data_IF_519137467661
#
_entry.id   IF_519137467661
#
_cell.length_a   1.000
_cell.length_b   1.000
_cell.length_c   1.000
_cell.angle_alpha   90.00
_cell.angle_beta   90.00
_cell.angle_gamma   90.00
#
_symmetry.space_group_name_H-M   'P 1'
#
loop_
_entity.id
_entity.type
_entity.pdbx_description
1 polymer ?
#
# COMPACT_ATOMS: atom_id res chain seq x y z
N UNK A 1 94.04 3.65 35.26
CA UNK A 1 93.42 3.00 35.91
C UNK A 1 92.00 3.80 35.08
N UNK A 2 91.71 3.43 33.73
CA UNK A 2 90.38 3.86 32.75
C UNK A 2 89.60 3.49 32.95
N UNK A 3 88.21 3.95 33.08
CA UNK A 3 86.78 3.28 33.55
C UNK A 3 86.24 4.03 32.12
N UNK A 4 85.59 2.74 31.17
CA UNK A 4 85.10 3.04 29.89
C UNK A 4 83.71 3.33 30.42
N UNK A 5 83.11 4.46 29.76
CA UNK A 5 81.88 4.25 30.03
C UNK A 5 81.27 4.05 28.85
N UNK A 6 80.50 3.21 28.88
CA UNK A 6 79.76 2.53 27.55
C UNK A 6 78.15 3.55 27.53
N UNK A 7 77.71 3.83 26.36
CA UNK A 7 76.71 4.67 25.98
C UNK A 7 75.78 3.94 25.48
N UNK A 8 74.45 3.81 25.86
CA UNK A 8 73.37 2.83 25.28
C UNK A 8 72.05 4.03 24.83
N UNK A 9 72.61 3.62 23.48
CA UNK A 9 71.76 4.13 22.04
C UNK A 9 70.52 3.34 22.53
N UNK A 10 69.44 3.89 22.97
CA UNK A 10 68.03 3.24 22.82
C UNK A 10 67.31 3.88 21.84
N UNK A 11 67.44 2.94 20.54
CA UNK A 11 66.93 3.33 18.94
C UNK A 11 65.39 3.14 19.30
N UNK A 12 64.28 4.56 19.94
CA UNK A 12 62.97 3.60 19.96
C UNK A 12 62.36 3.70 18.80
N UNK A 13 61.79 2.69 17.92
CA UNK A 13 60.87 2.90 16.84
C UNK A 13 60.02 2.98 17.27
N UNK A 14 59.30 4.14 17.15
CA UNK A 14 57.73 4.76 17.00
C UNK A 14 57.32 4.06 15.85
N UNK A 15 56.72 2.40 16.19
CA UNK A 15 55.97 1.77 14.95
C UNK A 15 54.49 2.63 14.70
N UNK A 16 54.56 3.87 13.77
CA UNK A 16 53.60 4.60 13.27
C UNK A 16 52.28 3.50 12.78
N UNK A 17 50.94 3.25 13.84
CA UNK A 17 50.30 2.31 13.26
C UNK A 17 49.26 3.33 12.59
N UNK A 18 49.33 3.43 10.94
CA UNK A 18 48.42 4.22 10.14
C UNK A 18 46.72 3.48 11.05
N UNK A 19 46.55 4.07 11.70
CA UNK A 19 44.95 3.37 11.97
C UNK A 19 44.11 4.22 10.42
N UNK A 20 44.21 2.95 9.55
CA UNK A 20 43.56 3.38 8.45
C UNK A 20 41.77 3.67 9.18
N UNK A 21 40.96 4.43 9.26
CA UNK A 21 39.73 4.85 10.13
C UNK A 21 39.27 4.20 8.40
N UNK A 22 38.16 3.90 8.26
CA UNK A 22 37.31 2.71 7.16
C UNK A 22 36.57 4.17 6.65
N UNK A 23 37.43 5.06 5.93
CA UNK A 23 36.40 6.27 4.93
C UNK A 23 34.82 5.47 4.57
N UNK A 24 33.85 5.89 5.44
CA UNK A 24 32.87 5.75 5.06
C UNK A 24 32.78 5.88 3.38
N UNK A 25 32.52 4.50 2.94
CA UNK A 25 31.99 4.98 1.40
C UNK A 25 31.31 5.63 1.11
N UNK A 26 31.42 6.75 0.08
CA UNK A 26 30.45 7.55 -0.24
C UNK A 26 29.68 7.10 -1.15
N UNK A 27 28.56 7.09 -0.82
CA UNK A 27 27.22 6.90 -1.87
C UNK A 27 27.25 7.06 -3.05
N UNK A 28 27.82 5.92 -4.32
CA UNK A 28 27.76 6.65 -5.37
C UNK A 28 26.49 6.90 -6.20
N UNK A 29 26.29 7.30 -7.15
CA UNK A 29 25.40 7.41 -8.10
C UNK A 29 25.90 6.55 -9.32
N UNK A 30 24.72 5.59 -9.42
CA UNK A 30 24.90 4.81 -11.08
C UNK A 30 23.81 5.19 -11.75
N UNK A 31 24.35 5.48 -13.42
CA UNK A 31 23.29 6.03 -14.04
C UNK A 31 22.78 5.14 -14.82
N UNK A 32 21.57 4.95 -15.27
CA UNK A 32 20.84 4.28 -16.19
C UNK A 32 20.27 4.95 -17.33
N UNK A 33 20.14 4.01 -18.64
CA UNK A 33 20.09 4.82 -19.70
C UNK A 33 20.44 4.59 -21.27
N UNK A 34 19.84 5.45 -21.86
CA UNK A 34 20.73 5.75 -23.56
C UNK A 34 21.76 7.22 -23.47
N UNK A 35 22.61 6.77 -23.68
CA UNK A 35 23.65 8.60 -24.01
C UNK A 35 22.77 9.35 -24.60
N UNK A 36 22.16 10.62 -23.92
CA UNK A 36 21.42 11.58 -24.91
C UNK A 36 22.16 13.31 -23.64
N UNK A 37 21.54 14.20 -24.65
CA UNK A 37 21.61 15.74 -23.98
C UNK A 37 21.32 15.39 -22.48
N UNK A 38 20.09 14.73 -22.40
CA UNK A 38 19.25 15.05 -20.89
C UNK A 38 19.94 13.62 -19.84
N UNK A 39 20.48 12.86 -20.87
CA UNK A 39 20.99 11.38 -19.83
C UNK A 39 22.69 11.51 -20.43
N UNK A 40 23.86 12.35 -19.87
CA UNK A 40 24.92 12.60 -20.63
C UNK A 40 25.98 11.01 -19.86
N UNK A 41 26.42 10.05 -20.68
CA UNK A 41 27.10 9.22 -20.31
C UNK A 41 26.43 8.38 -18.75
N UNK A 42 25.77 7.51 -19.51
CA UNK A 42 24.86 6.90 -18.42
C UNK A 42 25.84 5.67 -18.90
N UNK A 43 26.43 4.93 -17.00
CA UNK A 43 27.16 3.76 -17.32
C UNK A 43 26.28 2.42 -17.36
N UNK A 44 24.96 2.40 -17.11
CA UNK A 44 24.18 0.80 -17.60
C UNK A 44 23.04 1.27 -18.44
N UNK A 45 22.67 -0.17 -19.31
CA UNK A 45 21.60 0.30 -20.07
C UNK A 45 20.36 0.03 -19.29
N UNK A 46 19.84 -1.01 -18.34
CA UNK A 46 19.41 -1.72 -17.38
C UNK A 46 19.49 -1.15 -16.01
N UNK A 47 17.98 -1.26 -15.34
CA UNK A 47 18.19 -0.85 -14.08
C UNK A 47 19.05 -2.24 -13.50
N UNK A 48 18.73 -3.28 -13.85
CA UNK A 48 18.85 -4.50 -13.15
C UNK A 48 20.60 -4.82 -13.30
N UNK A 49 21.09 -4.01 -13.84
CA UNK A 49 22.51 -4.67 -14.18
C UNK A 49 23.04 -3.10 -13.11
N UNK A 50 22.60 -1.69 -12.75
CA UNK A 50 23.06 -0.45 -12.07
C UNK A 50 22.67 -1.34 -10.43
N UNK A 51 21.24 -2.17 -10.30
CA UNK A 51 21.16 -2.80 -8.98
C UNK A 51 22.19 -3.37 -8.91
N UNK A 52 22.90 -4.62 -9.87
CA UNK A 52 23.82 -5.51 -9.21
C UNK A 52 25.31 -4.98 -9.03
N UNK A 53 25.55 -3.67 -9.87
CA UNK A 53 26.31 -3.33 -9.62
C UNK A 53 27.04 -2.64 -8.10
N UNK A 54 25.35 -1.85 -8.03
CA UNK A 54 25.97 -0.96 -6.33
C UNK A 54 26.05 -1.05 -5.39
N UNK A 55 26.53 -0.57 -4.60
CA UNK A 55 27.03 -1.46 -3.29
C UNK A 55 25.78 -0.64 -2.12
N UNK A 56 25.32 -1.07 -0.72
CA UNK A 56 24.49 -0.49 -0.14
C UNK A 56 24.74 1.12 -0.15
N UNK A 57 23.52 1.43 0.12
CA UNK A 57 23.87 3.23 0.12
C UNK A 57 23.46 3.86 -1.04
N UNK A 58 23.95 3.37 -1.82
CA UNK A 58 24.00 4.21 -3.56
C UNK A 58 22.77 4.22 -4.21
N UNK A 59 23.08 5.55 -5.07
CA UNK A 59 21.83 5.92 -6.01
C UNK A 59 22.12 5.45 -7.44
N UNK A 60 20.28 4.44 -8.01
CA UNK A 60 21.00 4.57 -9.26
C UNK A 60 19.31 5.25 -9.51
N UNK A 61 20.07 6.15 -10.65
CA UNK A 61 19.27 7.34 -11.22
C UNK A 61 19.33 7.26 -12.75
N UNK A 62 17.80 6.90 -13.03
CA UNK A 62 17.50 6.54 -14.09
C UNK A 62 16.69 7.31 -14.69
N UNK A 63 17.48 7.15 -15.87
CA UNK A 63 16.82 8.66 -16.88
C UNK A 63 15.72 8.10 -17.84
N UNK A 64 14.84 9.27 -18.59
CA UNK A 64 13.82 9.28 -18.95
C UNK A 64 13.93 7.79 -20.18
N UNK A 65 12.79 7.25 -19.87
CA UNK A 65 13.12 5.93 -21.32
C UNK A 65 12.35 5.05 -20.88
N UNK A 66 11.88 4.14 -21.52
CA UNK A 66 11.17 2.26 -21.77
C UNK A 66 12.31 1.23 -20.99
N UNK A 67 12.29 0.84 -19.87
CA UNK A 67 13.09 -0.21 -19.30
C UNK A 67 12.26 -1.54 -19.42
N UNK A 68 12.41 -2.16 -20.43
CA UNK A 68 11.87 -3.79 -20.30
C UNK A 68 12.07 -4.90 -19.71
N UNK A 69 11.70 -4.73 -18.06
CA UNK A 69 12.60 -5.65 -17.41
C UNK A 69 11.69 -5.53 -15.87
N UNK A 70 11.64 -6.92 -15.48
CA UNK A 70 11.64 -6.89 -14.23
C UNK A 70 13.03 -6.57 -13.28
N UNK A 71 12.72 -5.63 -11.69
CA UNK A 71 14.23 -5.08 -11.06
C UNK A 71 13.55 -6.47 -9.69
N UNK A 72 14.74 -6.90 -9.26
CA UNK A 72 14.71 -7.46 -7.73
C UNK A 72 15.92 -6.06 -7.17
N UNK A 73 15.44 -6.12 -5.79
CA UNK A 73 16.31 -5.01 -5.25
C UNK A 73 16.59 -5.80 -3.95
N UNK A 74 17.94 -6.74 -3.81
CA UNK A 74 17.90 -7.51 -2.15
C UNK A 74 19.37 -6.17 -1.21
N UNK A 75 19.59 -5.31 -1.40
CA UNK A 75 20.17 -4.19 -0.68
C UNK A 75 19.72 -3.12 -0.98
N UNK A 76 20.09 -1.89 0.67
CA UNK A 76 19.46 -0.59 0.75
C UNK A 76 20.27 0.16 -0.35
N UNK A 77 19.61 0.72 -1.09
CA UNK A 77 19.58 1.47 -2.28
C UNK A 77 18.13 2.79 -2.55
N UNK A 78 18.78 3.83 -3.50
CA UNK A 78 17.83 4.68 -3.73
C UNK A 78 17.27 4.67 -5.18
N UNK A 79 16.60 4.19 -5.47
CA UNK A 79 16.33 4.13 -7.03
C UNK A 79 14.95 5.23 -7.63
N UNK A 80 15.77 6.38 -8.06
CA UNK A 80 15.43 7.44 -8.54
C UNK A 80 15.37 7.93 -9.88
N UNK A 81 14.27 8.07 -10.92
CA UNK A 81 13.55 8.30 -12.07
C UNK A 81 14.06 10.01 -12.35
N UNK A 82 14.42 9.91 -13.31
CA UNK A 82 13.58 10.99 -14.31
C UNK A 82 12.31 11.18 -14.56
N UNK A 83 11.75 12.28 -14.91
CA UNK A 83 10.01 12.55 -15.24
C UNK A 83 9.84 11.91 -16.60
N UNK A 84 9.60 10.41 -16.85
CA UNK A 84 9.08 9.11 -17.87
C UNK A 84 10.38 8.33 -17.86
N UNK A 85 10.34 8.19 -16.75
CA UNK A 85 11.35 7.06 -16.54
C UNK A 85 10.80 5.93 -16.08
N UNK A 86 10.14 5.11 -17.04
CA UNK A 86 9.29 3.75 -17.17
C UNK A 86 9.69 2.53 -17.15
N UNK A 87 9.14 1.53 -16.54
CA UNK A 87 9.39 0.21 -16.26
C UNK A 87 8.52 -0.94 -16.83
N UNK A 88 8.38 -1.36 -17.80
CA UNK A 88 7.45 -2.02 -18.58
C UNK A 88 8.01 -3.30 -19.24
N UNK A 89 8.34 -4.21 -18.52
CA UNK A 89 8.31 -5.52 -18.83
C UNK A 89 7.31 -5.92 -19.83
N UNK A 90 7.63 -6.55 -20.95
CA UNK A 90 7.13 -7.30 -22.18
C UNK A 90 6.52 -8.62 -21.93
N UNK A 91 7.07 -9.59 -20.89
CA UNK A 91 6.75 -10.48 -20.16
C UNK A 91 7.27 -10.42 -18.72
N UNK A 92 6.51 -10.69 -18.02
CA UNK A 92 6.89 -11.81 -16.72
C UNK A 92 7.21 -13.15 -16.09
N UNK A 93 8.10 -13.10 -15.06
CA UNK A 93 7.91 -14.69 -14.91
C UNK A 93 8.16 -14.08 -13.22
N UNK A 94 7.51 -15.42 -12.83
CA UNK A 94 7.64 -15.80 -11.73
C UNK A 94 9.21 -15.10 -10.81
N UNK A 95 8.65 -14.43 -9.30
CA UNK A 95 10.19 -13.97 -9.12
C UNK A 95 9.85 -14.36 -7.31
N UNK A 96 8.98 -14.72 -6.96
CA UNK A 96 8.10 -14.53 -5.53
C UNK A 96 7.14 -15.51 -5.13
N UNK A 97 7.08 -15.50 -3.82
CA UNK A 97 5.99 -16.44 -3.41
C UNK A 97 4.97 -16.05 -2.09
N UNK A 98 3.50 -15.99 -2.54
CA UNK A 98 3.09 -15.13 -0.90
C UNK A 98 3.30 -15.91 -0.09
N UNK A 99 3.79 -15.51 1.30
CA UNK A 99 3.70 -16.10 2.44
C UNK A 99 2.37 -16.76 2.81
N UNK A 100 1.30 -16.12 2.85
CA UNK A 100 0.05 -16.32 3.45
C UNK A 100 -0.41 -17.47 2.67
N UNK A 101 -0.29 -17.27 0.99
CA UNK A 101 -1.36 -18.50 -0.06
C UNK A 101 -0.21 -19.27 -0.21
N UNK A 102 0.79 -18.98 -0.63
CA UNK A 102 1.57 -19.81 -0.67
C UNK A 102 1.85 -19.96 -2.85
N UNK A 103 1.33 -18.62 -3.45
CA UNK A 103 0.82 -18.70 -4.64
C UNK A 103 2.16 -18.00 -4.75
N UNK A 104 2.67 -18.52 -6.55
CA UNK A 104 3.66 -17.87 -7.41
C UNK A 104 2.95 -16.43 -7.29
N UNK A 105 4.19 -15.17 -7.53
CA UNK A 105 4.04 -13.88 -7.61
C UNK A 105 5.01 -13.74 -8.84
N UNK A 106 4.41 -12.72 -9.97
CA UNK A 106 4.97 -11.94 -10.84
C UNK A 106 5.24 -10.62 -10.43
N UNK A 107 6.24 -9.49 -9.05
CA UNK A 107 6.16 -8.40 -9.26
C UNK A 107 7.16 -7.75 -10.22
N UNK A 108 6.50 -6.70 -10.80
CA UNK A 108 7.30 -5.98 -11.99
C UNK A 108 8.76 -5.42 -11.24
N UNK A 109 8.42 -4.64 -9.66
CA UNK A 109 9.80 -4.38 -8.96
C UNK A 109 9.55 -5.40 -7.80
N UNK A 110 10.41 -6.17 -7.50
CA UNK A 110 10.49 -6.51 -6.09
C UNK A 110 11.79 -5.87 -5.30
N UNK A 111 11.35 -5.46 -4.28
CA UNK A 111 12.47 -5.65 -2.87
C UNK A 111 12.20 -6.49 -1.93
N UNK A 112 13.13 -7.21 -1.65
CA UNK A 112 13.29 -8.42 -0.74
C UNK A 112 14.51 -8.45 0.32
N UNK A 113 14.02 -8.97 1.32
CA UNK A 113 14.41 -9.43 2.73
C UNK A 113 16.04 -8.15 2.85
N UNK A 114 15.08 -7.07 2.87
CA UNK A 114 16.16 -5.57 2.94
C UNK A 114 15.48 -4.80 3.20
N UNK A 115 16.57 -3.97 4.16
CA UNK A 115 15.87 -2.16 4.46
C UNK A 115 16.54 -0.94 3.66
N UNK A 116 15.92 0.27 3.95
CA UNK A 116 16.37 1.07 3.64
C UNK A 116 16.24 1.49 2.11
N UNK A 117 15.52 0.87 1.22
CA UNK A 117 15.27 0.55 0.04
C UNK A 117 13.85 1.86 -0.64
N UNK A 118 14.43 2.64 -1.29
CA UNK A 118 13.99 4.13 -1.31
C UNK A 118 13.67 4.00 -3.13
N UNK A 119 12.00 3.82 -3.36
CA UNK A 119 11.61 4.11 -4.91
C UNK A 119 10.84 5.52 -5.34
N UNK A 120 11.53 6.20 -6.22
CA UNK A 120 10.56 7.72 -6.52
C UNK A 120 10.91 7.96 -7.81
N UNK A 121 9.91 8.76 -8.14
CA UNK A 121 10.00 9.68 -9.41
C UNK A 121 9.76 8.35 -10.91
N UNK A 122 9.70 7.54 -10.65
CA UNK A 122 9.71 6.26 -11.75
C UNK A 122 7.90 5.50 -12.07
N UNK A 123 8.01 5.20 -12.72
CA UNK A 123 6.43 4.83 -13.42
C UNK A 123 6.71 3.41 -13.68
N UNK A 124 5.68 2.37 -13.06
CA UNK A 124 5.83 0.93 -13.45
C UNK A 124 4.12 0.80 -13.50
N UNK A 125 4.26 -0.24 -15.53
CA UNK A 125 3.49 -0.38 -15.88
C UNK A 125 3.49 -1.84 -16.26
N UNK A 126 2.49 -2.47 -15.92
CA UNK A 126 2.25 -3.43 -15.93
C UNK A 126 1.83 -4.20 -17.31
N UNK A 127 1.22 -3.63 -17.90
CA UNK A 127 0.62 -3.61 -19.52
C UNK A 127 1.98 -4.88 -20.34
N UNK A 128 0.80 -5.33 -21.81
CA UNK A 128 1.67 -6.43 -22.00
C UNK A 128 2.60 -7.26 -21.00
N UNK A 129 1.91 -7.65 -19.52
CA UNK A 129 2.44 -8.96 -18.72
C UNK A 129 2.99 -10.04 -19.21
N UNK A 130 1.77 -10.88 -20.18
CA UNK A 130 1.67 -12.18 -20.70
C UNK A 130 1.72 -12.97 -20.57
N UNK A 131 0.65 -12.99 -18.91
CA UNK A 131 0.41 -13.93 -18.42
C UNK A 131 -1.09 -14.33 -18.99
N UNK A 132 -1.12 -15.19 -18.96
CA UNK A 132 -2.21 -16.21 -19.66
C UNK A 132 -3.11 -17.11 -18.87
N UNK A 133 -2.68 -17.21 -17.33
CA UNK A 133 -3.82 -18.31 -16.27
C UNK A 133 -3.74 -17.29 -14.94
N UNK A 134 -4.55 -17.81 -13.93
CA UNK A 134 -4.38 -16.79 -12.82
C UNK A 134 -2.78 -16.78 -12.00
N UNK A 135 -2.16 -17.77 -12.81
CA UNK A 135 -0.66 -17.64 -11.79
C UNK A 135 0.58 -17.59 -12.44
N UNK A 136 1.24 -16.82 -12.31
CA UNK A 136 1.11 -15.73 -11.13
C UNK A 136 0.97 -14.78 -11.07
N UNK A 137 0.30 -14.71 -9.99
CA UNK A 137 0.08 -13.38 -9.57
C UNK A 137 0.68 -12.18 -9.78
N UNK A 138 0.06 -11.65 -10.80
CA UNK A 138 0.60 -9.94 -10.85
C UNK A 138 1.11 -8.85 -9.86
N UNK A 139 1.93 -8.64 -9.80
CA UNK A 139 2.46 -6.97 -8.84
C UNK A 139 3.43 -6.17 -9.31
N UNK A 140 2.38 -5.18 -9.17
CA UNK A 140 3.27 -3.41 -9.72
C UNK A 140 4.56 -3.46 -9.01
N UNK A 141 4.39 -3.19 -7.21
CA UNK A 141 5.56 -3.05 -6.47
C UNK A 141 5.18 -3.89 -5.51
N UNK A 142 6.17 -4.29 -5.13
CA UNK A 142 6.58 -5.87 -3.78
C UNK A 142 7.67 -5.45 -2.85
N UNK A 143 6.89 -4.79 -1.60
CA UNK A 143 7.78 -4.93 -0.42
C UNK A 143 7.93 -6.34 0.55
N UNK A 144 8.66 -7.65 0.03
CA UNK A 144 8.10 -8.28 0.93
C UNK A 144 9.88 -8.58 1.90
N UNK A 145 9.53 -8.88 3.37
CA UNK A 145 10.50 -8.56 4.26
C UNK A 145 11.29 -7.91 3.93
N UNK A 146 10.84 -6.40 3.78
CA UNK A 146 11.75 -5.55 3.59
C UNK A 146 11.01 -4.17 3.61
N UNK A 147 12.02 -3.30 3.62
CA UNK A 147 11.51 -1.74 4.28
C UNK A 147 12.32 -0.41 3.86
N UNK A 148 11.25 0.40 3.67
CA UNK A 148 11.70 1.71 3.37
C UNK A 148 10.55 2.23 2.65
N UNK A 149 10.82 3.06 1.23
CA UNK A 149 9.71 4.18 0.90
C UNK A 149 9.85 4.20 -0.43
N UNK A 150 8.46 4.37 -0.91
CA UNK A 150 7.75 4.82 -2.02
C UNK A 150 7.34 6.14 -2.05
N UNK A 151 7.38 7.08 -2.92
CA UNK A 151 7.19 8.41 -3.08
C UNK A 151 7.32 8.83 -4.60
N UNK A 152 6.29 9.43 -4.69
CA UNK A 152 5.95 10.14 -6.15
C UNK A 152 6.34 8.97 -7.31
N UNK A 153 5.47 7.95 -7.28
CA UNK A 153 5.86 6.73 -7.92
C UNK A 153 4.35 6.78 -8.71
N UNK A 154 4.30 6.43 -10.48
CA UNK A 154 3.01 5.75 -10.71
C UNK A 154 3.01 4.72 -10.92
N UNK A 155 1.78 3.85 -10.74
CA UNK A 155 1.93 2.17 -11.28
C UNK A 155 0.62 2.24 -11.56
N UNK A 156 0.76 1.69 -12.42
CA UNK A 156 -0.47 1.52 -13.47
C UNK A 156 -0.36 -0.02 -14.49
N UNK A 157 -1.88 -0.09 -15.07
CA UNK A 157 -1.97 -1.20 -15.81
C UNK A 157 -1.36 -2.62 -15.57
N UNK A 158 -1.74 -2.66 -14.17
CA UNK A 158 -1.34 -4.08 -13.53
C UNK A 158 -2.83 -4.87 -13.45
N UNK A 159 -3.09 -5.16 -14.59
CA UNK A 159 -3.80 -6.10 -14.93
C UNK A 159 -3.81 -7.26 -15.33
N UNK A 160 -4.47 -8.27 -15.26
CA UNK A 160 -4.49 -9.43 -16.80
C UNK A 160 -5.56 -9.63 -17.66
N UNK A 161 -5.27 -10.19 -18.91
CA UNK A 161 -6.32 -10.28 -20.25
C UNK A 161 -7.56 -10.06 -19.38
N UNK A 162 -8.68 -9.56 -19.83
CA UNK A 162 -9.92 -9.37 -19.77
C UNK A 162 -10.58 -10.60 -19.97
N UNK A 163 -10.00 -11.78 -20.20
CA UNK A 163 -10.56 -13.13 -20.13
C UNK A 163 -9.77 -13.47 -18.66
N UNK A 164 -9.39 -13.36 -18.21
CA UNK A 164 -8.88 -13.65 -16.61
C UNK A 164 -9.12 -12.39 -15.37
N UNK A 165 -10.37 -11.44 -15.99
CA UNK A 165 -10.51 -10.34 -14.79
C UNK A 165 -11.34 -10.93 -13.32
N UNK A 166 -11.90 -12.13 -13.24
CA UNK A 166 -11.77 -12.99 -11.81
C UNK A 166 -10.76 -13.44 -11.49
N UNK A 167 -9.79 -13.36 -11.58
CA UNK A 167 -8.15 -13.93 -11.14
C UNK A 167 -8.18 -13.25 -9.68
N UNK A 168 -7.67 -13.05 -8.36
CA UNK A 168 -7.35 -12.42 -7.76
C UNK A 168 -6.00 -12.28 -7.70
N UNK A 169 -5.46 -11.42 -8.55
CA UNK A 169 -4.47 -10.84 -8.98
C UNK A 169 -4.39 -9.14 -9.72
N UNK A 170 -3.17 -8.95 -10.00
CA UNK A 170 -3.34 -7.87 -10.17
C UNK A 170 -3.26 -6.33 -8.90
N UNK A 171 -2.21 -6.54 -8.18
CA UNK A 171 -1.99 -5.18 -7.10
C UNK A 171 -1.02 -4.40 -7.31
N UNK A 172 -1.65 -3.34 -7.22
CA UNK A 172 -0.53 -2.15 -7.89
C UNK A 172 0.81 -1.78 -6.97
N UNK A 173 0.27 -1.50 -5.27
CA UNK A 173 1.71 -1.94 -4.55
C UNK A 173 1.38 -3.08 -3.76
N UNK A 174 1.74 -3.66 -3.28
CA UNK A 174 2.19 -4.70 -1.91
C UNK A 174 3.13 -4.78 -1.14
N UNK A 175 2.53 -4.88 0.12
CA UNK A 175 3.41 -5.38 1.52
C UNK A 175 3.45 -6.31 2.27
N UNK A 176 3.93 -7.22 2.13
CA UNK A 176 4.29 -8.64 3.07
C UNK A 176 5.12 -8.67 4.05
N UNK A 177 5.09 -9.53 5.15
CA UNK A 177 5.87 -9.67 5.86
C UNK A 177 5.74 -11.35 6.22
N UNK A 178 6.64 -12.34 6.73
CA UNK A 178 6.29 -13.05 6.92
C UNK A 178 7.69 -14.26 7.52
N UNK A 179 7.56 -14.99 8.38
CA UNK A 179 9.17 -16.11 9.18
C UNK A 179 9.33 -14.99 10.06
N UNK A 180 8.26 -14.11 11.10
CA UNK A 180 8.68 -13.46 11.87
C UNK A 180 9.66 -12.06 11.81
N UNK A 181 9.87 -11.75 10.34
CA UNK A 181 10.55 -10.23 9.73
C UNK A 181 9.65 -9.00 10.30
N UNK A 182 9.98 -8.03 10.71
CA UNK A 182 9.05 -7.03 10.35
C UNK A 182 9.58 -6.11 9.06
N UNK A 183 8.50 -5.65 8.50
CA UNK A 183 8.64 -4.59 7.26
C UNK A 183 7.83 -3.04 7.60
N UNK A 184 8.65 -1.98 7.75
CA UNK A 184 8.43 -0.87 7.79
C UNK A 184 8.04 -0.01 6.91
N UNK A 185 7.68 0.44 5.68
CA UNK A 185 7.32 1.12 4.42
C UNK A 185 6.15 2.08 4.56
N UNK A 186 6.90 3.18 3.93
CA UNK A 186 5.55 4.63 4.12
C UNK A 186 5.52 4.86 1.70
N UNK A 187 4.61 4.57 1.92
CA UNK A 187 3.88 4.69 0.43
C UNK A 187 2.87 6.59 0.48
N UNK A 188 4.10 7.08 -0.55
CA UNK A 188 3.79 8.43 -0.33
C UNK A 188 3.43 8.96 -1.63
N UNK A 189 2.33 10.26 -1.50
CA UNK A 189 2.44 10.74 -2.84
C UNK A 189 2.58 10.44 -4.17
N UNK A 190 2.30 8.96 -4.64
CA UNK A 190 1.25 8.33 -5.75
C UNK A 190 0.60 8.22 -6.30
N UNK A 191 0.45 7.80 -7.34
CA UNK A 191 -0.80 7.07 -8.48
C UNK A 191 -1.01 5.87 -8.30
N UNK A 192 -1.92 5.41 -8.54
CA UNK A 192 -2.02 4.04 -8.78
C UNK A 192 -3.28 3.86 -9.20
N UNK A 193 -3.52 3.20 -10.00
CA UNK A 193 -4.53 3.43 -11.17
C UNK A 193 -4.31 2.16 -12.34
N UNK A 194 -5.83 2.31 -13.07
CA UNK A 194 -5.80 0.50 -13.65
C UNK A 194 -4.96 -0.65 -12.94
N UNK A 195 -5.60 -1.15 -12.06
CA UNK A 195 -4.94 -2.07 -11.86
C UNK A 195 -6.29 -3.86 -10.92
N UNK A 196 -6.64 -4.91 -11.26
CA UNK A 196 -7.27 -5.47 -11.40
C UNK A 196 -8.22 -5.79 -9.88
N UNK A 197 -7.32 -6.07 -9.10
CA UNK A 197 -7.55 -6.46 -7.71
C UNK A 197 -7.54 -5.49 -6.47
N UNK A 198 -6.45 -5.00 -5.95
CA UNK A 198 -6.10 -3.77 -5.11
C UNK A 198 -4.70 -3.05 -5.23
N UNK A 199 -5.81 -1.36 -5.28
CA UNK A 199 -4.63 -0.53 -5.08
C UNK A 199 -2.93 -0.72 -4.57
N UNK A 200 -3.40 -0.41 -3.43
CA UNK A 200 -2.43 -0.81 -2.10
C UNK A 200 -2.83 -1.49 -1.25
N UNK A 201 -1.96 -2.91 -0.75
CA UNK A 201 -2.23 -3.93 0.48
C UNK A 201 -1.00 -3.87 0.83
N UNK A 202 -1.12 -3.83 2.33
CA UNK A 202 -0.46 -4.66 3.24
C UNK A 202 -0.87 -5.45 3.94
N UNK A 203 -0.10 -6.83 4.40
CA UNK A 203 -0.72 -7.93 4.31
C UNK A 203 0.27 -8.24 5.69
N UNK A 204 -0.31 -9.37 6.39
CA UNK A 204 0.20 -10.11 7.81
C UNK A 204 1.69 -9.24 9.13
N UNK A 205 1.03 -10.40 9.96
CA UNK A 205 1.64 -9.80 11.15
C UNK A 205 2.92 -9.33 10.63
N UNK A 206 3.89 -8.21 11.36
CA UNK A 206 4.82 -7.97 11.22
C UNK A 206 5.04 -6.47 10.18
N UNK A 207 3.91 -6.38 9.34
CA UNK A 207 4.16 -5.59 8.61
C UNK A 207 3.25 -4.13 8.93
N UNK A 208 4.27 -3.24 9.06
CA UNK A 208 3.83 -1.75 9.26
C UNK A 208 3.72 -0.78 8.32
N UNK A 209 3.14 -0.06 7.65
CA UNK A 209 2.91 0.93 6.83
C UNK A 209 2.13 2.12 7.09
N UNK A 210 2.66 3.39 6.40
CA UNK A 210 2.28 5.05 6.60
C UNK A 210 1.90 5.09 5.01
N UNK A 211 0.90 5.09 4.70
CA UNK A 211 -0.04 5.33 3.30
C UNK A 211 -0.80 6.51 3.16
N UNK A 212 0.29 7.96 2.73
CA UNK A 212 -0.15 9.33 2.51
C UNK A 212 -0.27 9.94 1.14
N UNK A 213 -1.39 10.57 1.24
CA UNK A 213 -0.78 11.68 0.06
C UNK A 213 -1.49 10.96 -1.33
N UNK A 214 -1.95 9.68 -1.23
CA UNK A 214 -1.58 8.90 -2.63
C UNK A 214 -3.29 9.31 -3.49
N UNK A 215 -3.21 9.13 -4.77
CA UNK A 215 -4.14 8.82 -5.21
C UNK A 215 -4.50 7.99 -6.05
N UNK A 216 -5.76 6.93 -5.44
CA UNK A 216 -5.79 5.54 -5.86
C UNK A 216 -7.18 5.31 -6.34
N UNK A 217 -7.10 5.03 -7.97
CA UNK A 217 -8.22 5.04 -8.33
C UNK A 217 -8.71 3.78 -9.23
N UNK A 218 -9.85 3.01 -8.55
CA UNK A 218 -10.29 1.94 -9.31
C UNK A 218 -10.90 2.00 -10.98
N UNK A 219 -11.06 0.34 -11.32
CA UNK A 219 -12.02 0.65 -12.48
C UNK A 219 -13.03 0.92 -12.64
N UNK A 220 -13.92 1.51 -11.83
CA UNK A 220 -15.14 1.84 -11.77
C UNK A 220 -15.75 0.77 -11.63
N UNK A 221 -17.20 0.51 -12.69
CA UNK A 221 -18.27 -0.99 -12.32
C UNK A 221 -16.84 -2.00 -12.91
N UNK A 222 -16.63 -2.65 -12.79
CA UNK A 222 -16.01 -3.91 -12.62
C UNK A 222 -16.71 -5.25 -12.54
N UNK A 223 -16.75 -6.47 -13.60
CA UNK A 223 -17.32 -7.34 -13.32
C UNK A 223 -16.80 -8.77 -12.96
N UNK A 224 -15.38 -8.94 -12.55
CA UNK A 224 -14.30 -9.99 -12.17
C UNK A 224 -14.07 -10.29 -10.95
N UNK A 225 -13.91 -9.03 -10.71
CA UNK A 225 -13.19 -9.12 -8.74
C UNK A 225 -13.70 -7.91 -8.58
N UNK A 226 -14.18 -7.78 -7.08
CA UNK A 226 -14.70 -6.88 -6.36
C UNK A 226 -12.74 -6.32 -6.04
N UNK A 227 -13.34 -5.31 -6.24
CA UNK A 227 -11.48 -4.23 -5.68
C UNK A 227 -11.70 -3.23 -5.17
N UNK A 228 -10.55 -3.00 -3.93
CA UNK A 228 -10.07 -1.97 -3.09
C UNK A 228 -9.20 -1.68 -3.20
N UNK A 229 -9.65 -0.04 -2.70
CA UNK A 229 -8.67 1.13 -3.16
C UNK A 229 -6.92 0.74 -2.61
N UNK A 230 -7.65 0.78 -1.03
CA UNK A 230 -6.44 0.77 0.50
C UNK A 230 -7.21 -0.43 0.35
N UNK A 231 -6.12 -1.36 1.18
CA UNK A 231 -6.37 -2.60 1.92
C UNK A 231 -4.76 -2.44 3.36
N UNK A 232 -5.61 -2.42 4.70
CA UNK A 232 -4.55 -2.95 5.30
C UNK A 232 -4.91 -4.23 6.44
N UNK A 233 -4.49 -5.51 6.41
CA UNK A 233 -5.09 -6.83 6.48
C UNK A 233 -4.00 -7.78 7.26
N UNK A 234 -4.81 -8.95 7.97
CA UNK A 234 -4.51 -9.93 8.47
C UNK A 234 -3.41 -9.70 9.13
N UNK A 235 -3.31 -9.03 10.23
CA UNK A 235 -2.68 -8.49 11.58
C UNK A 235 -1.63 -7.70 11.09
N UNK A 236 -1.47 -7.24 9.69
CA UNK A 236 -0.94 -5.47 9.45
C UNK A 236 -0.84 -4.15 10.27
N UNK A 237 -0.40 -3.55 10.40
CA UNK A 237 -0.67 -2.46 11.27
C UNK A 237 -0.45 -1.42 10.17
N UNK A 238 -1.10 0.27 10.69
CA UNK A 238 -0.97 1.25 10.29
C UNK A 238 -1.61 2.37 10.34
N UNK A 239 -0.67 3.35 9.54
CA UNK A 239 -2.13 4.46 8.96
C UNK A 239 -2.14 4.78 8.00
N UNK A 240 -3.40 5.33 7.39
CA UNK A 240 -4.18 5.77 6.03
C UNK A 240 -4.51 7.06 5.94
N UNK A 241 -3.78 8.05 5.42
CA UNK A 241 -3.78 9.40 6.31
C UNK A 241 -4.00 9.89 4.70
N UNK A 242 -4.98 11.22 4.93
CA UNK A 242 -4.85 12.26 3.56
C UNK A 242 -5.02 11.64 2.05
N UNK A 243 -5.28 10.27 2.03
CA UNK A 243 -5.16 9.70 0.77
C UNK A 243 -6.89 10.35 -0.02
N UNK A 244 -6.36 10.50 -1.51
CA UNK A 244 -7.67 10.22 -2.20
C UNK A 244 -8.02 8.84 -2.97
N UNK A 245 -9.40 8.22 -2.50
CA UNK A 245 -9.25 7.07 -3.36
C UNK A 245 -10.51 6.86 -3.75
N UNK A 246 -10.65 6.15 -4.93
CA UNK A 246 -12.47 6.24 -5.63
C UNK A 246 -12.41 5.24 -6.96
N UNK A 247 -14.01 5.37 -7.52
CA UNK A 247 -14.13 4.53 -8.31
C UNK A 247 -14.11 2.87 -7.91
N UNK A 248 -14.10 1.77 -7.12
CA UNK A 248 -14.36 0.87 -6.52
C UNK A 248 -16.30 0.22 -6.74
N UNK A 249 -16.21 -0.20 -7.57
CA UNK A 249 -17.68 -0.65 -8.08
C UNK A 249 -17.67 -2.23 -8.67
N UNK A 250 -18.56 -3.17 -7.49
CA UNK A 250 -18.02 -4.61 -8.08
C UNK A 250 -19.75 -4.77 -8.78
N UNK A 251 -20.07 -5.19 -10.15
CA UNK A 251 -20.81 -4.96 -10.81
C UNK A 251 -22.00 -6.45 -10.66
N UNK A 252 -21.43 -7.27 -10.09
CA UNK A 252 -22.37 -8.21 -9.41
C UNK A 252 -23.05 -8.09 -8.00
N UNK A 253 -22.58 -6.92 -7.22
CA UNK A 253 -23.06 -6.42 -6.24
C UNK A 253 -23.56 -5.00 -6.32
N UNK A 254 -25.14 -5.35 -6.95
CA UNK A 254 -25.66 -3.75 -7.26
C UNK A 254 -26.79 -3.53 -6.38
N UNK A 255 -27.03 -4.59 -5.35
CA UNK A 255 -28.52 -3.93 -4.53
C UNK A 255 -27.97 -4.99 -2.86
N UNK A 256 -28.74 -5.10 -1.88
CA UNK A 256 -28.15 -5.74 -1.01
C UNK A 256 -28.46 -6.95 -0.88
N UNK A 257 -28.98 -7.78 -1.71
CA UNK A 257 -29.46 -8.79 -1.31
C UNK A 257 -28.37 -9.73 -2.40
N UNK A 258 -27.83 -10.69 -1.61
CA UNK A 258 -26.99 -12.15 -2.64
C UNK A 258 -25.41 -11.35 -3.18
N UNK A 259 -25.32 -10.35 -2.38
CA UNK A 259 -23.80 -9.70 -2.84
C UNK A 259 -22.73 -10.72 -2.34
N UNK A 260 -21.74 -11.51 -3.58
CA UNK A 260 -21.08 -12.07 -3.03
C UNK A 260 -19.23 -11.86 -2.64
N UNK A 261 -19.40 -10.61 -2.61
CA UNK A 261 -18.39 -9.78 -2.25
C UNK A 261 -18.89 -7.84 -2.13
N UNK A 262 -17.80 -7.13 -1.28
CA UNK A 262 -18.10 -5.88 -1.59
C UNK A 262 -16.50 -5.47 -2.47
N UNK A 263 -16.67 -4.26 -2.86
CA UNK A 263 -15.79 -3.09 -3.61
C UNK A 263 -15.88 -1.94 -2.47
N UNK A 264 -14.49 -2.08 -1.88
CA UNK A 264 -14.55 -0.78 -1.15
C UNK A 264 -12.94 -0.15 -1.18
N UNK A 265 -13.51 1.02 -1.11
CA UNK A 265 -12.21 2.44 -1.18
C UNK A 265 -11.34 2.31 -0.16
N UNK A 266 -11.57 2.11 1.13
CA UNK A 266 -10.44 1.59 2.07
C UNK A 266 -10.98 0.48 2.80
N UNK A 267 -10.18 -0.34 2.80
CA UNK A 267 -10.60 -1.42 3.75
C UNK A 267 -9.46 -2.46 4.90
N UNK A 268 -9.66 -1.92 6.18
CA UNK A 268 -9.30 -2.40 7.57
C UNK A 268 -9.56 -4.04 7.71
N UNK A 269 -8.35 -4.97 7.55
CA UNK A 269 -9.17 -6.07 7.51
C UNK A 269 -8.35 -6.75 8.74
N UNK A 270 -9.38 -7.91 9.56
CA UNK A 270 -8.33 -8.23 10.48
C UNK A 270 -7.02 -7.45 10.97
N UNK A 271 -7.28 -6.78 11.35
CA UNK A 271 -5.65 -5.38 11.68
C UNK A 271 -6.30 -4.65 12.25
N UNK A 272 -5.97 -4.96 13.77
CA UNK A 272 -6.51 -3.64 14.88
C UNK A 272 -5.71 -2.68 15.47
N UNK A 273 -6.30 -1.70 15.80
CA UNK A 273 -5.45 -0.73 16.11
C UNK A 273 -5.57 0.53 14.84
N UNK A 274 -5.89 -0.05 13.55
CA UNK A 274 -5.07 1.04 12.33
C UNK A 274 -6.24 2.51 12.48
N UNK A 275 -5.29 3.30 12.02
CA UNK A 275 -5.81 4.70 12.28
C UNK A 275 -6.24 5.14 10.32
N UNK A 276 -7.54 5.48 10.04
CA UNK A 276 -7.88 5.97 8.61
C UNK A 276 -8.35 7.10 8.84
N UNK A 277 -7.32 8.43 8.56
CA UNK A 277 -7.73 9.87 9.18
C UNK A 277 -7.49 10.74 7.64
N UNK A 278 -8.21 11.94 7.39
CA UNK A 278 -7.92 12.87 6.60
C UNK A 278 -8.38 12.45 5.10
N UNK A 279 -8.67 11.17 4.90
CA UNK A 279 -9.11 10.77 3.50
C UNK A 279 -10.51 11.16 2.77
N UNK A 280 -9.86 11.19 1.55
CA UNK A 280 -11.03 11.19 0.87
C UNK A 280 -11.59 10.49 -0.24
N UNK A 281 -12.80 9.30 0.34
CA UNK A 281 -12.93 7.78 -0.54
C UNK A 281 -14.53 8.30 -0.77
N UNK A 282 -14.48 7.97 -2.17
CA UNK A 282 -16.40 7.83 -2.45
C UNK A 282 -16.19 6.70 -4.52
N UNK A 283 -17.61 7.44 -4.90
CA UNK A 283 -17.92 6.54 -5.92
C UNK A 283 -17.50 5.21 -5.89
N UNK A 284 -17.76 4.44 -4.69
CA UNK A 284 -17.58 3.21 -4.52
C UNK A 284 -18.45 2.22 -3.82
N UNK A 285 -18.84 1.24 -3.48
CA UNK A 285 -19.73 0.51 -2.90
C UNK A 285 -20.16 0.38 -1.51
N UNK A 286 -18.63 0.57 -0.74
CA UNK A 286 -18.51 1.30 0.68
C UNK A 286 -17.34 1.77 0.70
N UNK A 287 -17.57 2.88 1.51
CA UNK A 287 -16.51 3.98 1.42
C UNK A 287 -15.28 3.35 2.27
N UNK A 288 -15.57 3.64 3.64
CA UNK A 288 -14.77 3.21 4.39
C UNK A 288 -15.12 1.66 5.61
N UNK A 289 -15.07 0.76 5.07
CA UNK A 289 -15.23 -0.47 5.75
C UNK A 289 -13.67 -1.15 6.74
N UNK A 290 -13.98 -1.02 8.03
CA UNK A 290 -13.54 -1.22 9.04
C UNK A 290 -14.34 -2.90 9.39
N UNK A 291 -13.30 -4.13 9.34
CA UNK A 291 -13.41 -5.48 9.79
C UNK A 291 -12.97 -5.66 10.75
N UNK A 292 -12.44 -5.01 11.59
CA UNK A 292 -11.07 -5.13 12.72
C UNK A 292 -11.56 -4.67 14.33
N UNK A 293 -10.65 -4.64 14.94
CA UNK A 293 -11.07 -4.08 16.70
C UNK A 293 -9.94 -2.68 16.73
N UNK A 294 -10.75 -1.72 17.62
CA UNK A 294 -9.81 -0.99 17.96
C UNK A 294 -9.20 0.55 17.29
N UNK A 295 -10.22 0.38 15.81
CA UNK A 295 -9.24 0.92 14.94
C UNK A 295 -10.62 2.14 14.99
N UNK A 296 -9.70 3.60 14.14
CA UNK A 296 -9.96 5.31 14.26
C UNK A 296 -10.33 5.71 13.31
N UNK A 297 -11.45 6.04 12.78
CA UNK A 297 -11.89 6.63 11.76
C UNK A 297 -12.13 7.90 11.74
N UNK A 298 -11.18 8.90 11.38
CA UNK A 298 -11.55 10.10 11.92
C UNK A 298 -11.20 11.32 10.62
N UNK A 299 -12.10 11.96 10.57
CA UNK A 299 -12.44 13.63 9.94
C UNK A 299 -11.97 13.11 8.44
N UNK A 300 -12.98 11.81 7.91
CA UNK A 300 -12.68 11.27 6.60
C UNK A 300 -13.69 12.04 5.71
N UNK A 301 -13.88 12.60 4.40
CA UNK A 301 -14.46 12.87 3.49
C UNK A 301 -15.23 11.49 2.95
N UNK A 302 -16.25 11.19 2.97
CA UNK A 302 -16.53 10.49 2.22
C UNK A 302 -17.70 10.49 1.23
N UNK A 303 -18.45 10.12 0.34
CA UNK A 303 -19.58 10.49 -0.70
C UNK A 303 -19.83 9.34 -1.64
N UNK A 304 -21.10 9.07 -1.99
CA UNK A 304 -21.38 8.16 -3.00
C UNK A 304 -20.92 7.04 -3.27
N UNK A 305 -21.44 6.62 -1.77
CA UNK A 305 -21.82 5.07 -1.68
C UNK A 305 -22.86 4.37 -1.90
N UNK A 306 -22.53 3.25 -3.04
CA UNK A 306 -23.28 3.61 -4.15
C UNK A 306 -24.60 2.57 -4.08
N UNK A 307 -23.98 1.49 -2.98
CA UNK A 307 -24.76 0.64 -2.60
C UNK A 307 -24.89 0.33 -1.64
N UNK A 308 -24.13 0.62 -0.36
CA UNK A 308 -23.79 0.35 0.75
C UNK A 308 -23.28 1.41 2.12
N UNK A 309 -22.57 1.47 2.17
CA UNK A 309 -22.37 2.77 3.93
C UNK A 309 -21.42 3.47 3.14
N UNK A 310 -21.10 4.77 3.86
CA UNK A 310 -20.28 5.46 3.68
C UNK A 310 -19.14 5.10 4.72
N UNK A 311 -19.26 4.67 6.17
CA UNK A 311 -18.71 3.78 6.93
C UNK A 311 -19.21 2.99 7.74
N UNK A 312 -18.67 1.75 7.23
CA UNK A 312 -18.77 0.12 8.18
C UNK A 312 -17.76 0.09 9.41
N UNK A 313 -18.15 -0.16 10.68
CA UNK A 313 -17.81 -0.42 12.01
C UNK A 313 -18.09 -1.86 11.83
N UNK A 314 -17.05 -2.28 11.39
CA UNK A 314 -17.42 -3.96 11.82
C UNK A 314 -16.41 -4.47 12.89
N UNK A 315 -17.33 -5.17 13.94
CA UNK A 315 -15.46 -5.29 14.92
C UNK A 315 -16.32 -4.35 16.51
N UNK A 316 -14.98 -4.47 17.73
CA UNK A 316 -15.06 -4.10 18.41
C UNK A 316 -14.64 -2.79 19.17
N UNK A 317 -14.83 -1.98 19.73
CA UNK A 317 -14.35 -1.05 19.92
C UNK A 317 -13.52 0.45 19.43
N UNK A 318 -14.02 0.28 17.86
CA UNK A 318 -13.52 0.65 16.42
C UNK A 318 -14.33 2.49 16.85
N UNK A 319 -13.93 3.03 16.44
CA UNK A 319 -14.64 4.70 16.54
C UNK A 319 -14.34 5.20 15.00
N UNK A 320 -15.28 6.12 14.81
CA UNK A 320 -15.77 6.91 13.96
C UNK A 320 -16.15 8.71 14.58
N UNK A 321 -15.19 9.37 14.15
CA UNK A 321 -15.42 10.67 14.74
C UNK A 321 -15.20 12.15 13.38
N UNK A 322 -15.47 13.02 13.34
CA UNK A 322 -15.64 14.19 12.48
C UNK A 322 -15.56 13.76 11.42
N UNK A 323 -15.95 12.95 10.75
CA UNK A 323 -16.36 12.30 9.22
C UNK A 323 -17.27 13.40 8.52
N UNK A 324 -16.76 13.53 7.49
CA UNK A 324 -17.90 14.14 6.69
C UNK A 324 -18.73 13.47 5.83
N UNK A 325 -19.93 12.96 5.66
CA UNK A 325 -20.57 12.03 5.02
C UNK A 325 -21.63 11.90 4.26
N UNK A 326 -21.82 11.94 2.93
CA UNK A 326 -22.42 12.62 1.75
C UNK A 326 -23.26 11.79 0.76
N UNK A 327 -24.70 11.01 0.20
CA UNK A 327 -24.66 10.36 -0.27
C UNK A 327 -24.61 8.81 -0.20
N UNK A 328 -25.33 8.03 0.58
CA UNK A 328 -24.96 6.76 0.93
C UNK A 328 -26.88 6.27 0.74
N UNK A 329 -26.49 4.93 0.14
CA UNK A 329 -27.09 4.45 -0.39
C UNK A 329 -28.23 3.79 1.07
N UNK A 330 -27.47 2.97 2.01
CA UNK A 330 -28.00 2.12 2.68
C UNK A 330 -27.94 2.94 4.15
N UNK A 331 -26.57 3.08 4.63
CA UNK A 331 -26.40 3.97 5.71
C UNK A 331 -25.55 5.12 5.69
N UNK A 332 -25.44 6.05 6.25
CA UNK A 332 -23.78 7.12 6.20
C UNK A 332 -22.45 6.47 7.28
N UNK A 333 -23.15 5.34 8.40
CA UNK A 333 -22.69 4.83 9.30
C UNK A 333 -23.15 3.63 9.72
N UNK A 334 -22.51 2.44 9.61
CA UNK A 334 -23.12 1.13 9.92
C UNK A 334 -22.30 0.78 11.34
N UNK A 335 -22.74 0.26 12.47
CA UNK A 335 -21.95 -0.30 13.34
C UNK A 335 -22.63 -1.79 13.54
N UNK A 336 -21.41 -2.72 13.39
CA UNK A 336 -21.89 -4.23 14.01
C UNK A 336 -20.67 -4.58 14.78
N UNK A 337 -21.10 -5.22 16.06
CA UNK A 337 -20.03 -5.11 17.09
C UNK A 337 -19.96 -4.13 18.29
N UNK A 338 -19.53 -4.42 19.29
CA UNK A 338 -19.90 -3.92 20.61
C UNK A 338 -18.74 -2.54 21.02
N UNK A 339 -19.32 -2.06 21.87
CA UNK A 339 -18.29 -0.76 22.58
C UNK A 339 -17.88 0.07 21.16
N UNK A 340 -18.30 0.37 20.22
CA UNK A 340 -18.26 1.39 19.26
C UNK A 340 -18.68 2.81 19.40
N UNK A 341 -17.63 4.10 19.21
CA UNK A 341 -18.29 4.99 19.10
C UNK A 341 -18.36 5.87 18.41
N UNK A 342 -19.62 6.55 17.61
CA UNK A 342 -19.59 7.82 16.37
C UNK A 342 -20.55 8.92 17.35
N UNK A 343 -19.69 9.63 16.70
CA UNK A 343 -19.82 11.05 16.97
C UNK A 343 -19.02 12.17 15.98
N UNK A 344 -19.51 13.62 16.43
CA UNK A 344 -19.17 14.54 15.47
C UNK A 344 -19.51 14.43 14.53
N UNK A 345 -19.88 13.41 13.56
CA UNK A 345 -20.01 13.40 12.04
C UNK A 345 -20.78 14.41 11.82
N UNK A 346 -20.96 14.94 10.32
CA UNK A 346 -21.28 15.72 9.50
C UNK A 346 -22.32 14.82 8.29
N UNK A 347 -23.39 14.66 8.16
CA UNK A 347 -24.51 13.12 7.68
C UNK A 347 -25.16 14.26 6.68
N UNK A 348 -25.14 14.09 5.34
CA UNK A 348 -25.80 14.69 4.37
C UNK A 348 -26.54 13.88 3.60
N UNK A 349 -27.68 13.72 2.90
CA UNK A 349 -27.98 12.93 1.77
C UNK A 349 -28.41 11.40 1.82
N UNK A 350 -27.96 11.19 3.36
CA UNK A 350 -28.16 9.71 3.74
C UNK A 350 -29.60 9.04 3.98
N UNK A 351 -30.22 7.50 3.71
CA UNK A 351 -31.41 6.85 3.62
C UNK A 351 -31.58 6.54 5.23
N UNK A 352 -30.44 6.42 6.25
CA UNK A 352 -30.01 6.46 7.19
C UNK A 352 -28.66 6.78 7.94
N UNK A 353 -28.99 8.08 8.62
CA UNK A 353 -27.49 8.46 9.33
C UNK A 353 -27.22 7.34 10.05
N UNK A 354 -27.26 6.61 11.08
CA UNK A 354 -26.49 5.73 11.66
C UNK A 354 -27.14 4.60 12.15
N UNK A 355 -26.89 3.49 11.47
CA UNK A 355 -27.73 2.38 11.54
C UNK A 355 -26.69 1.10 12.56
N UNK A 356 -27.41 0.57 12.99
CA UNK A 356 -26.89 -0.25 14.43
C UNK A 356 -27.62 -1.89 14.47
N UNK A 357 -26.41 -2.79 14.24
CA UNK A 357 -27.04 -4.06 13.55
C UNK A 357 -27.33 -4.83 14.99
N UNK A 358 -28.39 -5.83 14.38
CA UNK A 358 -28.87 -6.24 16.06
C UNK A 358 -27.56 -7.21 16.53
N UNK A 359 -27.43 -7.22 18.05
CA UNK A 359 -26.78 -7.90 18.66
C UNK A 359 -25.47 -6.84 19.21
N UNK A 360 -25.46 -5.78 18.42
CA UNK A 360 -24.49 -4.85 18.88
C UNK A 360 -24.61 -4.22 20.12
N UNK A 361 -23.89 -3.84 20.83
CA UNK A 361 -24.06 -4.07 22.44
C UNK A 361 -22.95 -2.78 22.89
N UNK A 362 -23.18 -1.80 24.19
CA UNK A 362 -22.28 -0.70 24.51
C UNK A 362 -21.58 0.17 23.88
N UNK A 363 -22.88 0.33 22.35
CA UNK A 363 -22.46 1.65 21.39
C UNK A 363 -23.07 2.72 22.07
N UNK A 364 -21.65 3.88 21.96
CA UNK A 364 -21.87 5.00 22.15
C UNK A 364 -22.26 5.94 20.87
N UNK A 365 -23.61 6.49 20.72
CA UNK A 365 -23.78 7.89 19.53
C UNK A 365 -23.96 9.10 20.21
N UNK A 366 -22.82 9.43 20.17
CA UNK A 366 -22.60 11.05 20.37
C UNK A 366 -23.20 12.19 19.58
N UNK A 367 -23.42 13.14 20.02
CA UNK A 367 -23.79 14.48 18.92
C UNK A 367 -22.80 14.68 17.23
N UNK A 368 -24.08 14.38 16.61
CA UNK A 368 -23.84 14.24 15.14
C UNK A 368 -24.74 14.82 14.64
N UNK A 369 -24.58 15.85 13.31
CA UNK A 369 -25.15 16.76 12.99
C UNK A 369 -25.67 15.99 11.34
N UNK A 370 -27.10 16.41 11.25
CA UNK A 370 -27.72 15.27 10.42
C UNK A 370 -28.45 16.48 9.13
N UNK A 371 -28.52 16.44 7.82
CA UNK A 371 -29.20 16.76 6.80
C UNK A 371 -29.74 16.18 5.51
N UNK A 372 -30.67 16.42 5.04
CA UNK A 372 -31.52 15.48 3.91
C UNK A 372 -31.21 13.87 4.50
N UNK A 373 -31.53 13.70 5.94
CA UNK A 373 -31.50 12.37 6.56
C UNK A 373 -33.00 12.19 7.39
N UNK A 374 -33.83 11.34 6.62
CA UNK A 374 -34.91 11.48 7.23
C UNK A 374 -35.16 10.30 8.53
N UNK A 375 -33.76 9.04 8.38
CA UNK A 375 -33.94 8.38 9.39
C UNK A 375 -32.14 8.75 10.15
N UNK A 376 -32.26 9.91 11.23
CA UNK A 376 -30.82 10.13 11.87
C UNK A 376 -30.26 8.87 12.67
N UNK A 377 -31.08 8.11 13.34
CA UNK A 377 -30.51 6.91 13.77
C UNK A 377 -31.75 5.50 13.30
N UNK A 378 -31.31 4.14 14.01
CA UNK A 378 -32.21 2.92 13.76
C UNK A 378 -31.23 2.09 14.67
N UNK A 379 -31.98 1.64 15.63
CA UNK A 379 -31.79 0.62 16.38
C UNK A 379 -32.99 -0.62 16.66
N UNK A 380 -32.95 -1.72 16.53
CA UNK A 380 -31.96 -2.48 16.10
C UNK A 380 -32.19 -2.96 14.58
N UNK A 381 -31.47 -3.08 13.46
CA UNK A 381 -32.00 -3.88 12.04
C UNK A 381 -31.26 -5.11 12.19
N UNK A 382 -32.06 -5.90 11.28
CA UNK A 382 -31.56 -7.57 11.08
C UNK A 382 -30.25 -7.38 10.89
N UNK A 383 -30.27 -8.25 10.88
CA UNK A 383 -28.42 -8.49 10.24
C UNK A 383 -28.41 -8.70 8.77
N UNK A 384 -27.96 -7.92 8.26
CA UNK A 384 -27.18 -7.95 7.19
C UNK A 384 -25.86 -8.52 6.89
N UNK A 385 -25.34 -10.04 6.64
CA UNK A 385 -24.21 -10.20 6.53
C UNK A 385 -23.73 -9.82 5.31
N UNK A 386 -22.60 -9.27 5.45
CA UNK A 386 -21.33 -8.53 4.35
C UNK A 386 -20.40 -9.53 3.78
N UNK A 387 -19.82 -9.65 3.05
CA UNK A 387 -18.51 -10.60 2.83
C UNK A 387 -17.84 -9.26 2.13
N UNK A 388 -16.66 -8.67 2.87
CA UNK A 388 -15.49 -8.29 2.52
C UNK A 388 -14.45 -9.07 1.58
N UNK A 389 -13.94 -8.46 0.55
CA UNK A 389 -13.27 -9.28 -0.70
C UNK A 389 -11.63 -8.77 -0.23
N UNK A 390 -11.56 -9.24 0.88
CA UNK A 390 -9.83 -8.88 1.47
C UNK A 390 -9.10 -9.84 0.00
N UNK A 391 -7.82 -9.55 -0.13
CA UNK A 391 -6.49 -9.65 -0.54
C UNK A 391 -5.91 -10.86 0.41
N UNK A 392 -5.13 -11.91 0.29
CA UNK A 392 -4.65 -12.81 1.39
C UNK A 392 -3.25 -13.69 0.33
#
# INVERSE_FOLDING_TARGET
MCRKVALYVVAVTLLMWCLSVPQAARAATLTVGQASAACPKPLYLTIQSAVNAASSGDTIHVCAGTYAEQVLITKSLKLSGDNGALIEPVNVAANSTSFASGESIAAIVLVQDTTGVTIQNVIVDGSGNGISECSPELIGIFYQNASGELNHVAVRDVELSPTLNGCQSGLGVFVQSGGGVSSVVTIANSSIHDYQKNGITANEAGTQVTISGNVVTGLGTAAGTAQNGIQIGFGATGTIHANTVANHVYAPCIDLTGCPATADDILVYQSDGVTVDHNTAGVSQTGIAIVANNANVLDNTVFDSLVFDGVLLQGNGNSATGNHITRSDQAAVVISGNSNTVQQEVINDATIGILTIAGSTGTTIGINTFFNTPVQTQDPAPSATRQASPYR
#
